data_IF_835146238629
#
_entry.id   IF_835146238629
#
_cell.length_a   1.000
_cell.length_b   1.000
_cell.length_c   1.000
_cell.angle_alpha   90.00
_cell.angle_beta   90.00
_cell.angle_gamma   90.00
#
_symmetry.space_group_name_H-M   'P 1'
#
loop_
_entity.id
_entity.type
_entity.pdbx_description
1 polymer ?
#
# COMPACT_ATOMS: atom_id res chain seq x y z
N UNK A 1 -0.20 7.09 10.74
CA UNK A 1 -0.06 7.98 9.53
C UNK A 1 -0.80 8.25 8.23
N UNK A 2 -0.30 7.23 7.70
CA UNK A 2 -0.42 6.94 5.92
C UNK A 2 -1.55 7.00 5.59
N UNK A 3 -2.03 5.86 6.69
CA UNK A 3 -3.66 5.70 6.33
C UNK A 3 -5.03 7.00 6.76
N UNK A 4 -4.45 7.30 7.86
CA UNK A 4 -4.89 8.58 8.10
C UNK A 4 -5.20 9.73 7.30
N UNK A 5 -4.00 9.70 7.03
CA UNK A 5 -4.46 10.94 5.70
C UNK A 5 -5.16 10.68 4.81
N UNK A 6 -4.91 9.17 4.38
CA UNK A 6 -6.20 8.87 3.66
C UNK A 6 -7.33 9.14 3.64
N UNK A 7 -7.62 8.48 4.92
CA UNK A 7 -9.16 8.79 4.94
C UNK A 7 -9.53 10.23 5.20
N UNK A 8 -8.55 11.24 5.43
CA UNK A 8 -8.82 12.86 5.68
C UNK A 8 -9.30 13.30 4.65
N UNK A 9 -8.15 12.86 3.19
CA UNK A 9 -7.94 13.30 2.35
C UNK A 9 -9.31 13.58 1.31
N UNK A 10 -10.17 11.84 1.78
CA UNK A 10 -11.35 11.56 1.62
C UNK A 10 -12.22 12.09 2.47
N UNK A 11 -12.17 12.06 3.57
CA UNK A 11 -13.29 12.79 4.01
C UNK A 11 -13.33 14.76 3.69
N UNK A 12 -12.40 15.26 3.22
CA UNK A 12 -11.94 16.67 2.83
C UNK A 12 -12.39 16.82 1.27
N UNK A 13 -12.58 15.04 0.53
CA UNK A 13 -13.37 15.50 -0.67
C UNK A 13 -12.34 15.56 -1.50
N UNK A 14 -10.85 15.63 -1.27
CA UNK A 14 -9.69 15.90 -2.24
C UNK A 14 -10.00 14.69 -3.52
N UNK A 15 -9.37 15.05 -4.85
CA UNK A 15 -9.96 14.31 -5.81
C UNK A 15 -8.19 14.55 -6.22
N UNK A 16 -7.06 15.22 -5.61
CA UNK A 16 -5.59 14.80 -6.49
C UNK A 16 -4.91 13.49 -6.02
N UNK A 17 -3.95 12.78 -6.54
CA UNK A 17 -3.46 11.90 -6.39
C UNK A 17 -2.33 11.68 -4.79
N UNK A 18 -2.35 10.71 -4.29
CA UNK A 18 -1.71 10.62 -2.99
C UNK A 18 -0.33 9.36 -3.02
N UNK A 19 0.87 10.21 -3.63
CA UNK A 19 1.74 9.38 -3.64
C UNK A 19 2.87 8.64 -2.25
N UNK A 20 2.78 7.68 -1.90
CA UNK A 20 3.37 6.81 -0.70
C UNK A 20 4.77 6.66 -0.76
N UNK A 21 5.48 6.76 -0.14
CA UNK A 21 6.83 6.12 -0.20
C UNK A 21 7.45 6.58 1.33
N UNK A 22 8.97 5.73 1.39
CA UNK A 22 9.79 5.81 2.58
C UNK A 22 10.29 4.74 2.92
N UNK A 23 10.97 4.34 3.89
CA UNK A 23 11.45 3.07 4.14
C UNK A 23 10.67 1.99 5.00
N UNK A 24 9.41 2.70 5.73
CA UNK A 24 8.47 1.70 6.08
C UNK A 24 7.32 1.93 4.95
N UNK A 25 7.07 1.98 4.36
CA UNK A 25 5.84 1.93 3.01
C UNK A 25 6.45 0.38 2.12
N UNK A 26 4.92 0.18 1.33
CA UNK A 26 5.27 -1.09 0.99
C UNK A 26 4.13 -1.18 -0.29
N UNK A 27 4.55 -1.78 -1.28
CA UNK A 27 3.18 -2.04 -2.04
C UNK A 27 2.06 -2.63 -1.60
N UNK A 28 2.20 -3.87 -1.17
CA UNK A 28 1.46 -4.80 -0.03
C UNK A 28 0.47 -3.52 0.98
N UNK A 29 1.32 -3.05 2.05
CA UNK A 29 0.73 -2.40 3.04
C UNK A 29 -0.19 -1.19 2.66
N UNK A 30 0.58 -0.30 1.31
CA UNK A 30 0.01 0.54 0.47
C UNK A 30 -1.88 0.20 -0.05
N UNK A 31 -1.56 -1.19 -0.60
CA UNK A 31 -3.02 -2.01 -1.30
C UNK A 31 -3.45 -2.73 -0.40
N UNK A 32 -2.87 -3.05 0.76
CA UNK A 32 -4.23 -3.46 1.72
C UNK A 32 -4.54 -2.38 2.81
N UNK A 33 -3.96 -1.68 2.95
CA UNK A 33 -4.29 -0.57 4.38
C UNK A 33 -4.66 0.71 4.19
N UNK A 34 -4.11 1.34 2.95
CA UNK A 34 -4.16 2.92 2.09
C UNK A 34 -5.16 2.73 1.19
N UNK A 35 -4.87 2.56 0.34
CA UNK A 35 -5.71 2.53 -0.77
C UNK A 35 -7.34 2.62 -0.60
N UNK A 36 -7.91 1.68 -0.01
CA UNK A 36 -9.15 1.96 0.04
C UNK A 36 -9.90 2.60 0.92
N UNK A 37 -8.87 3.40 1.66
CA UNK A 37 -9.57 4.45 2.43
C UNK A 37 -9.79 6.02 1.53
N UNK A 38 -9.50 6.19 0.36
CA UNK A 38 -9.14 7.48 -0.56
C UNK A 38 -9.62 7.00 -2.13
N UNK A 39 -10.53 7.61 -2.63
CA UNK A 39 -11.39 7.58 -3.91
C UNK A 39 -10.13 8.00 -5.16
N UNK A 40 -9.34 8.89 -4.36
CA UNK A 40 -8.62 9.36 -5.69
C UNK A 40 -7.46 8.07 -5.70
N UNK A 41 -6.36 8.76 -6.93
CA UNK A 41 -5.43 7.89 -6.87
C UNK A 41 -4.79 7.62 -5.84
N UNK A 42 -4.47 6.40 -5.05
CA UNK A 42 -3.00 5.88 -4.29
C UNK A 42 -1.98 5.40 -5.33
N UNK A 43 -0.79 6.01 -4.99
CA UNK A 43 0.32 4.95 -5.55
C UNK A 43 1.38 5.12 -4.90
N UNK A 44 1.88 4.35 -4.57
CA UNK A 44 3.18 3.75 -3.89
C UNK A 44 4.43 4.08 -5.00
N UNK A 45 5.39 4.43 -4.94
CA UNK A 45 6.89 4.89 -5.06
C UNK A 45 7.71 4.03 -4.46
N UNK A 46 8.71 3.55 -4.81
CA UNK A 46 9.79 2.56 -4.12
C UNK A 46 10.48 3.68 -4.25
N UNK A 47 11.22 4.57 -5.27
CA UNK A 47 12.30 5.38 -4.90
C UNK A 47 12.24 6.53 -5.86
N UNK A 48 12.99 7.72 -5.70
CA UNK A 48 13.14 8.81 -6.34
C UNK A 48 13.05 8.81 -7.80
N UNK A 49 13.93 7.83 -8.03
CA UNK A 49 14.17 7.89 -9.68
C UNK A 49 12.91 7.12 -10.44
N UNK A 50 11.88 6.61 -9.86
CA UNK A 50 10.57 5.98 -10.41
C UNK A 50 9.14 6.98 -10.26
N UNK A 51 9.84 7.80 -8.87
CA UNK A 51 8.81 9.10 -9.24
C UNK A 51 8.37 10.41 -10.34
N UNK A 52 9.45 9.94 -10.97
CA UNK A 52 9.41 10.99 -11.84
C UNK A 52 8.40 10.26 -13.16
N UNK A 53 8.64 9.45 -13.41
CA UNK A 53 7.40 8.48 -14.31
C UNK A 53 6.06 8.57 -14.04
N UNK A 54 5.85 8.11 -12.72
CA UNK A 54 4.91 8.36 -11.68
C UNK A 54 3.81 9.40 -11.76
N UNK A 55 4.64 10.83 -11.76
CA UNK A 55 4.05 11.60 -11.42
C UNK A 55 3.68 12.47 -13.06
N UNK A 56 4.40 12.03 -13.84
CA UNK A 56 4.38 12.33 -15.10
C UNK A 56 3.14 11.57 -16.00
N UNK A 57 2.98 10.37 -15.61
CA UNK A 57 1.73 9.44 -16.05
C UNK A 57 0.25 10.30 -15.64
N UNK A 58 0.49 10.51 -13.81
CA UNK A 58 -0.72 10.66 -13.51
C UNK A 58 -0.99 12.44 -13.85
N UNK A 59 -0.30 13.25 -14.01
CA UNK A 59 -0.58 14.31 -14.81
C UNK A 59 -0.52 14.46 -16.06
N UNK A 60 -0.48 13.43 -16.78
CA UNK A 60 -1.03 13.44 -18.78
C UNK A 60 -1.94 13.18 -18.23
N UNK A 61 -3.12 14.35 -20.05
CA UNK A 61 -4.54 14.10 -19.81
C UNK A 61 -4.25 12.44 -20.61
N UNK A 62 -3.52 12.09 -21.21
CA UNK A 62 -3.94 10.69 -22.04
C UNK A 62 -3.57 9.48 -21.29
N UNK A 63 -2.65 9.61 -20.37
CA UNK A 63 -1.91 8.67 -19.84
C UNK A 63 -2.60 7.85 -18.14
N UNK A 64 -2.96 9.40 -17.84
CA UNK A 64 -3.63 9.27 -16.23
C UNK A 64 -4.66 7.81 -16.30
N UNK A 65 -5.47 8.12 -16.82
CA UNK A 65 -6.36 6.97 -16.41
C UNK A 65 -6.33 5.60 -16.84
N UNK A 66 -5.81 5.68 -17.68
CA UNK A 66 -5.16 3.67 -18.16
C UNK A 66 -4.23 3.61 -16.72
N UNK A 67 -2.62 4.68 -16.34
CA UNK A 67 -2.17 4.67 -15.32
C UNK A 67 -3.12 4.04 -14.07
N UNK A 68 -3.77 4.51 -13.26
CA UNK A 68 -4.77 4.57 -12.05
C UNK A 68 -5.65 3.21 -12.66
N UNK A 69 -6.53 2.67 -13.46
CA UNK A 69 -7.32 1.53 -13.81
C UNK A 69 -5.82 0.55 -13.59
N UNK A 70 -4.76 0.74 -14.39
CA UNK A 70 -3.64 -0.40 -14.10
C UNK A 70 -3.61 -0.28 -12.25
N UNK A 71 -2.96 0.66 -11.69
CA UNK A 71 -2.51 0.70 -10.62
C UNK A 71 -3.59 -0.21 -9.69
N UNK A 72 -4.76 0.40 -9.91
CA UNK A 72 -5.95 -0.11 -8.94
C UNK A 72 -6.13 -2.02 -8.94
N UNK A 73 -6.07 -2.42 -10.76
CA UNK A 73 -5.74 -3.58 -10.50
C UNK A 73 -4.87 -4.39 -9.92
N UNK A 74 -3.41 -3.63 -9.93
CA UNK A 74 -2.32 -4.24 -9.39
C UNK A 74 -2.26 -4.24 -8.19
N UNK A 75 -3.00 -3.89 -7.36
CA UNK A 75 -3.32 -3.70 -5.76
C UNK A 75 -4.39 -4.23 -5.64
N UNK A 76 -5.07 -5.13 -6.54
CA UNK A 76 -6.95 -5.70 -6.02
C UNK A 76 -5.75 -6.82 -6.26
N UNK A 77 -4.77 -7.67 -7.15
CA UNK A 77 -3.93 -8.52 -7.21
C UNK A 77 -3.17 -8.69 -6.23
N UNK A 78 -2.54 -7.76 -5.21
CA UNK A 78 -2.18 -8.08 -4.26
C UNK A 78 -3.03 -8.02 -2.75
N UNK A 79 -3.74 -7.37 -2.92
CA UNK A 79 -5.01 -7.73 -1.78
C UNK A 79 -5.42 -9.18 -1.76
N UNK A 80 -5.68 -9.83 -2.98
CA UNK A 80 -6.07 -11.20 -2.96
C UNK A 80 -5.17 -11.97 -2.69
N UNK A 81 -3.80 -11.95 -2.92
CA UNK A 81 -2.42 -12.23 -2.67
C UNK A 81 -1.86 -12.28 -1.63
N UNK A 82 -2.32 -11.19 -0.53
CA UNK A 82 -2.20 -11.10 0.50
C UNK A 82 -3.12 -11.77 1.50
N UNK A 83 -4.41 -11.93 1.18
CA UNK A 83 -5.27 -12.50 1.88
C UNK A 83 -5.61 -14.06 1.97
N UNK A 84 -4.48 -14.44 0.93
CA UNK A 84 -3.67 -15.96 0.54
C UNK A 84 -3.38 -16.61 1.12
N UNK A 85 -2.15 -15.73 1.94
CA UNK A 85 -1.21 -16.29 2.71
C UNK A 85 -1.60 -16.53 3.89
N UNK A 86 -0.85 -18.20 3.83
CA UNK A 86 -0.85 -18.59 5.61
C UNK A 86 0.18 -18.55 5.82
N UNK A 87 0.23 -18.60 7.10
CA UNK A 87 1.31 -18.79 7.66
C UNK A 87 2.30 -19.73 7.72
N UNK A 88 3.50 -19.45 7.29
CA UNK A 88 4.53 -20.61 6.95
C UNK A 88 4.87 -21.57 7.86
N UNK A 89 5.03 -21.13 9.05
CA UNK A 89 5.38 -21.92 10.27
C UNK A 89 3.55 -21.44 11.11
N UNK A 90 2.97 -22.81 11.96
CA UNK A 90 1.83 -22.21 12.79
C UNK A 90 2.42 -21.13 13.95
N UNK A 91 1.38 -20.31 14.15
CA UNK A 91 1.75 -19.43 15.30
C UNK A 91 2.06 -20.40 16.84
N UNK A 92 2.58 -19.98 17.88
CA UNK A 92 2.74 -20.57 18.88
C UNK A 92 2.11 -19.91 19.64
N UNK A 93 1.61 -20.34 20.60
CA UNK A 93 0.85 -19.77 22.17
C UNK A 93 2.26 -18.46 22.66
N UNK A 94 1.59 -17.70 23.35
CA UNK A 94 2.70 -16.53 23.85
C UNK A 94 3.06 -17.52 25.39
N UNK A 95 2.99 -18.80 25.99
CA UNK A 95 3.51 -19.31 26.57
C UNK A 95 4.12 -20.12 26.22
N UNK A 96 4.17 -20.85 25.61
CA UNK A 96 4.77 -21.72 24.45
C UNK A 96 6.83 -21.20 24.04
N UNK A 97 5.91 -19.87 23.75
CA UNK A 97 6.63 -19.06 22.95
C UNK A 97 7.97 -18.64 23.91
N UNK A 98 7.43 -18.01 25.20
CA UNK A 98 8.39 -17.55 26.37
C UNK A 98 9.32 -18.71 26.89
N UNK A 99 8.90 -19.67 27.69
CA UNK A 99 9.42 -21.34 27.65
C UNK A 99 10.52 -21.41 26.63
N UNK A 100 10.06 -21.28 25.46
CA UNK A 100 11.50 -21.34 24.77
C UNK A 100 12.41 -20.53 24.44
N UNK A 101 12.83 -19.58 25.61
CA UNK A 101 13.47 -18.14 25.43
C UNK A 101 14.93 -19.04 24.83
N UNK A 102 16.00 -18.16 24.93
CA UNK A 102 17.47 -18.32 24.85
C UNK A 102 17.58 -19.46 26.03
N UNK A 103 18.40 -20.25 26.09
CA UNK A 103 19.23 -20.80 27.18
C UNK A 103 20.06 -20.12 27.11
N UNK A 104 20.96 -19.15 28.23
CA UNK A 104 22.40 -18.97 28.66
C UNK A 104 22.97 -19.34 28.72
#
# INVERSE_FOLDING_TARGET
EMVNVAKEMERQGFTLPLLIGGATTSKAHTAVKIEQNYSGPTTYVQNASRTVGVVSALLSATQRDEFVARTRKEYETVRIQHARKKPRTPPVDLQKARANAMAL
#
